data_IF_987339254073
#
_entry.id   IF_987339254073
#
_cell.length_a   1.000
_cell.length_b   1.000
_cell.length_c   1.000
_cell.angle_alpha   90.00
_cell.angle_beta   90.00
_cell.angle_gamma   90.00
#
_symmetry.space_group_name_H-M   'P 1'
#
loop_
_entity.id
_entity.type
_entity.pdbx_description
1 polymer ?
#
# COMPACT_ATOMS: atom_id res chain seq x y z
N UNK A 1 42.58 42.63 -42.49
CA UNK A 1 42.26 40.92 -43.04
C UNK A 1 42.31 39.85 -42.46
N UNK A 2 43.60 39.29 -41.72
CA UNK A 2 43.60 38.31 -41.35
C UNK A 2 42.86 37.82 -39.73
N UNK A 3 42.69 38.94 -39.42
CA UNK A 3 41.87 39.04 -37.65
C UNK A 3 40.49 38.94 -37.79
N UNK A 4 39.59 38.95 -39.09
CA UNK A 4 38.38 38.98 -39.49
C UNK A 4 38.71 36.97 -40.03
N UNK A 5 39.05 36.90 -40.42
CA UNK A 5 39.35 35.01 -40.69
C UNK A 5 39.21 34.72 -39.36
N UNK A 6 40.25 34.79 -38.62
CA UNK A 6 40.75 34.19 -37.41
C UNK A 6 39.32 34.30 -36.31
N UNK A 7 38.72 35.39 -36.45
CA UNK A 7 37.36 35.36 -35.83
C UNK A 7 36.55 34.87 -36.25
N UNK A 8 35.96 34.75 -37.42
CA UNK A 8 35.32 33.86 -38.43
C UNK A 8 35.74 32.83 -38.17
N UNK A 9 36.87 32.25 -38.01
CA UNK A 9 37.30 30.38 -37.99
C UNK A 9 36.80 30.22 -36.22
N UNK A 10 37.13 31.06 -35.15
CA UNK A 10 37.05 31.03 -34.09
C UNK A 10 35.28 30.51 -33.78
N UNK A 11 34.35 31.53 -34.73
CA UNK A 11 33.31 31.15 -34.27
C UNK A 11 32.43 29.80 -34.86
N UNK A 12 32.74 30.20 -36.08
CA UNK A 12 32.82 28.88 -36.71
C UNK A 12 32.84 27.00 -36.27
N UNK A 13 34.20 27.34 -35.24
CA UNK A 13 34.30 26.34 -34.17
C UNK A 13 33.65 26.37 -33.37
N UNK A 14 32.93 27.54 -32.30
CA UNK A 14 32.13 27.22 -31.31
C UNK A 14 30.64 27.36 -31.82
N UNK A 15 30.12 27.56 -32.88
CA UNK A 15 28.87 28.17 -32.83
C UNK A 15 28.42 27.05 -34.23
N UNK A 16 29.62 26.86 -35.01
CA UNK A 16 29.08 26.02 -36.47
C UNK A 16 28.44 24.44 -36.32
N UNK A 17 27.14 24.48 -37.19
CA UNK A 17 25.98 23.59 -36.59
C UNK A 17 26.69 22.13 -37.51
N UNK A 18 27.79 22.27 -38.68
CA UNK A 18 27.90 21.07 -39.38
C UNK A 18 29.08 20.91 -38.93
N UNK A 19 29.94 19.83 -39.15
CA UNK A 19 31.77 19.31 -38.80
C UNK A 19 32.09 19.70 -40.25
N UNK A 20 33.10 20.28 -40.48
CA UNK A 20 33.75 20.73 -41.98
C UNK A 20 34.76 19.14 -42.11
N UNK A 21 34.28 18.07 -42.84
CA UNK A 21 35.08 17.24 -43.07
C UNK A 21 35.62 17.77 -44.49
N UNK A 22 37.08 17.70 -44.48
CA UNK A 22 38.15 17.75 -45.68
C UNK A 22 37.26 16.48 -46.42
N UNK A 23 37.44 16.41 -47.17
CA UNK A 23 36.50 15.18 -47.97
C UNK A 23 38.13 14.35 -48.49
N UNK A 24 37.79 13.15 -47.74
CA UNK A 24 38.50 11.99 -47.72
C UNK A 24 37.86 10.66 -47.47
N UNK A 25 37.16 9.82 -48.43
CA UNK A 25 36.42 8.19 -48.18
C UNK A 25 35.78 7.89 -47.12
N UNK A 26 34.49 7.85 -48.35
CA UNK A 26 33.49 7.26 -48.37
C UNK A 26 32.93 6.02 -47.11
N UNK A 27 32.63 6.18 -45.60
CA UNK A 27 31.87 5.01 -45.39
C UNK A 27 30.60 4.90 -44.99
N UNK A 28 29.18 4.01 -44.75
CA UNK A 28 28.11 4.34 -44.44
C UNK A 28 27.84 2.89 -43.61
N UNK A 29 27.45 3.47 -41.97
CA UNK A 29 27.17 2.73 -41.02
C UNK A 29 26.80 3.62 -39.59
N UNK A 30 25.99 3.06 -38.79
CA UNK A 30 24.74 2.62 -38.64
C UNK A 30 23.72 3.64 -38.06
N UNK A 31 22.38 3.29 -38.25
CA UNK A 31 21.34 4.10 -37.40
C UNK A 31 21.24 4.04 -36.14
N UNK A 32 21.70 4.38 -34.92
CA UNK A 32 21.31 3.96 -33.47
C UNK A 32 20.03 5.37 -33.04
N UNK A 33 19.10 4.91 -33.09
CA UNK A 33 18.10 5.83 -32.66
C UNK A 33 17.90 5.97 -31.49
N UNK A 34 18.75 7.06 -30.85
CA UNK A 34 19.40 7.52 -29.85
C UNK A 34 18.27 8.88 -29.33
N UNK A 35 17.22 9.16 -28.62
CA UNK A 35 17.11 10.43 -28.28
C UNK A 35 18.04 11.43 -28.22
N UNK A 36 18.19 12.63 -29.30
CA UNK A 36 18.85 13.69 -29.28
C UNK A 36 17.90 14.58 -28.58
N UNK A 37 18.28 14.48 -27.43
CA UNK A 37 18.11 15.67 -26.26
C UNK A 37 19.44 16.06 -25.77
N UNK A 38 19.93 17.63 -25.86
CA UNK A 38 20.98 18.17 -25.47
C UNK A 38 22.12 18.13 -24.74
N UNK A 39 22.58 16.31 -25.50
CA UNK A 39 23.84 15.80 -25.06
C UNK A 39 24.77 15.23 -26.41
N UNK A 40 24.41 16.14 -27.66
CA UNK A 40 24.71 15.90 -28.78
C UNK A 40 25.84 16.45 -29.53
N UNK A 41 26.42 17.48 -28.05
CA UNK A 41 28.11 18.01 -28.19
C UNK A 41 28.84 16.92 -27.62
N UNK A 42 29.95 16.74 -28.65
CA UNK A 42 30.67 15.98 -28.59
C UNK A 42 31.78 16.44 -27.12
N UNK A 43 31.60 16.25 -26.04
CA UNK A 43 32.65 16.72 -24.97
C UNK A 43 34.45 16.26 -25.19
N UNK A 44 34.86 17.37 -25.13
CA UNK A 44 36.08 16.88 -25.32
C UNK A 44 36.90 16.72 -24.29
N UNK A 45 37.96 15.72 -24.34
CA UNK A 45 38.15 14.71 -22.90
C UNK A 45 38.17 15.87 -21.28
N UNK A 46 38.80 17.03 -21.95
CA UNK A 46 38.68 18.37 -20.38
C UNK A 46 37.16 18.20 -20.30
N UNK A 47 35.92 18.27 -20.82
CA UNK A 47 35.02 18.38 -20.36
C UNK A 47 34.44 17.27 -19.43
N UNK A 48 34.93 16.09 -20.50
CA UNK A 48 34.81 14.62 -19.59
C UNK A 48 35.09 14.68 -17.81
N UNK A 49 36.11 15.48 -17.71
CA UNK A 49 36.89 15.27 -16.21
C UNK A 49 36.39 16.01 -15.64
N UNK A 50 35.99 17.70 -16.21
CA UNK A 50 35.22 18.37 -15.49
C UNK A 50 33.82 17.72 -15.16
N UNK A 51 32.79 17.18 -15.94
CA UNK A 51 31.65 16.63 -15.78
C UNK A 51 31.86 15.75 -14.58
N UNK A 52 32.85 14.71 -14.15
CA UNK A 52 33.19 13.61 -13.16
C UNK A 52 33.91 14.52 -12.01
N UNK A 53 33.83 15.60 -12.01
CA UNK A 53 34.34 16.62 -11.18
C UNK A 53 33.25 17.18 -10.45
N UNK A 54 32.19 17.77 -11.26
CA UNK A 54 31.25 18.64 -11.16
C UNK A 54 30.70 17.76 -9.82
N UNK A 55 30.06 18.48 -8.60
CA UNK A 55 28.63 18.42 -7.86
C UNK A 55 27.45 18.47 -8.74
N UNK A 56 26.93 18.18 -9.79
CA UNK A 56 26.01 18.64 -10.08
C UNK A 56 25.01 16.93 -10.20
N UNK A 57 23.81 17.63 -9.46
CA UNK A 57 23.21 16.12 -9.25
C UNK A 57 21.84 16.07 -10.08
N UNK A 58 21.61 17.57 -10.35
CA UNK A 58 20.82 17.89 -11.75
C UNK A 58 21.06 17.34 -13.17
N UNK A 59 21.80 17.42 -13.47
CA UNK A 59 22.93 16.82 -14.47
C UNK A 59 22.18 15.51 -14.81
N UNK A 60 21.48 15.12 -16.05
CA UNK A 60 20.98 13.63 -16.30
C UNK A 60 22.13 12.78 -16.25
N UNK A 61 23.72 13.39 -16.74
CA UNK A 61 25.07 12.45 -17.47
C UNK A 61 25.26 12.21 -15.83
N UNK A 62 25.16 13.10 -14.79
CA UNK A 62 26.44 12.90 -13.44
C UNK A 62 24.72 12.39 -12.34
N UNK A 63 23.52 12.21 -12.45
CA UNK A 63 22.93 11.71 -11.62
C UNK A 63 23.12 10.05 -11.46
N UNK A 64 23.47 9.60 -10.07
CA UNK A 64 23.70 8.50 -9.81
C UNK A 64 22.81 7.04 -10.14
N UNK A 65 22.82 6.32 -11.15
CA UNK A 65 22.33 4.90 -11.93
C UNK A 65 21.45 4.39 -10.34
N UNK A 66 20.12 4.41 -10.33
CA UNK A 66 19.30 4.42 -9.16
C UNK A 66 19.90 2.49 -9.46
N UNK A 67 20.63 2.30 -8.45
CA UNK A 67 20.86 0.45 -8.27
C UNK A 67 19.79 -0.33 -7.84
N UNK A 68 18.85 0.07 -7.33
CA UNK A 68 17.42 -0.44 -6.85
C UNK A 68 16.07 -0.24 -7.47
N UNK A 69 16.12 -1.19 -8.64
CA UNK A 69 14.86 -1.50 -9.15
C UNK A 69 13.95 -2.29 -7.62
N UNK A 70 13.46 -0.76 -7.19
CA UNK A 70 12.25 -1.36 -6.28
C UNK A 70 11.43 -2.15 -6.94
N UNK A 71 10.75 -3.37 -6.94
CA UNK A 71 9.61 -3.52 -7.12
C UNK A 71 8.33 -2.92 -6.87
N UNK A 72 7.45 -2.84 -7.80
CA UNK A 72 6.44 -2.05 -8.29
C UNK A 72 5.28 -2.60 -6.83
N UNK A 73 4.96 -1.90 -5.91
CA UNK A 73 4.09 -2.16 -4.91
C UNK A 73 3.19 -2.71 -5.45
N UNK A 74 2.95 -3.89 -4.42
CA UNK A 74 1.33 -4.39 -4.83
C UNK A 74 0.21 -3.81 -5.26
N UNK A 75 -0.61 -3.77 -5.93
CA UNK A 75 -1.53 -3.44 -6.32
C UNK A 75 -3.48 -3.91 -5.72
N UNK A 76 -2.95 -4.96 -4.76
CA UNK A 76 -4.20 -5.33 -3.74
C UNK A 76 -3.55 -5.33 -2.46
N UNK A 77 -5.11 -4.73 -2.05
CA UNK A 77 -5.12 -4.86 -0.60
C UNK A 77 -5.30 -5.70 -0.10
N UNK A 78 -4.37 -5.60 0.81
CA UNK A 78 -4.46 -7.13 1.82
C UNK A 78 -5.44 -6.90 3.34
N UNK A 79 -5.65 -7.69 3.49
CA UNK A 79 -5.98 -7.71 5.03
C UNK A 79 -4.66 -8.01 6.49
N UNK A 80 -4.95 -6.66 7.47
CA UNK A 80 -3.45 -6.57 7.92
C UNK A 80 -3.53 -7.19 8.81
N UNK A 81 -4.50 -8.56 8.91
CA UNK A 81 -4.49 -9.31 10.36
C UNK A 81 -3.82 -11.11 9.66
N UNK A 82 -4.80 -11.23 8.44
CA UNK A 82 -4.66 -12.38 7.55
C UNK A 82 -3.72 -12.80 6.55
N UNK A 83 -3.09 -11.47 5.83
CA UNK A 83 -2.51 -11.55 4.45
C UNK A 83 -3.00 -12.05 3.61
N UNK A 84 -5.14 -11.45 3.37
CA UNK A 84 -5.73 -12.15 2.47
C UNK A 84 -5.67 -10.66 1.60
N UNK A 85 -6.23 -10.99 0.42
CA UNK A 85 -6.47 -10.60 -0.96
C UNK A 85 -7.53 -9.97 -0.14
N UNK A 86 -7.99 -8.47 -0.14
CA UNK A 86 -9.15 -8.28 -0.12
C UNK A 86 -9.78 -7.37 -1.16
N UNK A 87 -11.61 -7.91 -1.37
CA UNK A 87 -12.09 -7.57 -2.59
C UNK A 87 -13.29 -6.43 -1.93
N UNK A 88 -13.58 -5.53 -2.27
CA UNK A 88 -14.84 -4.77 -1.95
C UNK A 88 -16.07 -5.65 -2.18
N UNK A 89 -16.10 -6.52 -3.20
CA UNK A 89 -17.19 -7.37 -3.15
C UNK A 89 -17.13 -8.39 -2.15
N UNK A 90 -16.34 -8.72 -1.00
CA UNK A 90 -16.11 -9.60 -0.15
C UNK A 90 -16.36 -8.80 1.05
N UNK A 91 -16.33 -7.47 1.50
CA UNK A 91 -16.61 -6.88 2.41
C UNK A 91 -18.18 -6.66 2.69
N UNK A 92 -18.46 -6.94 4.04
CA UNK A 92 -20.04 -6.96 4.22
C UNK A 92 -20.28 -6.21 5.55
N UNK A 93 -21.12 -5.40 5.65
CA UNK A 93 -21.16 -4.51 7.32
C UNK A 93 -21.99 -5.28 8.30
N UNK A 94 -21.21 -5.51 9.03
CA UNK A 94 -21.58 -5.82 10.17
C UNK A 94 -22.24 -4.77 11.48
N UNK A 95 -23.35 -5.47 11.92
CA UNK A 95 -24.44 -5.13 12.71
C UNK A 95 -24.20 -5.67 14.07
N UNK A 96 -23.80 -5.11 15.11
CA UNK A 96 -24.01 -5.79 16.66
C UNK A 96 -24.95 -5.12 17.23
N UNK A 97 -25.86 -5.78 17.97
CA UNK A 97 -27.23 -4.75 18.55
C UNK A 97 -26.82 -4.94 19.67
N UNK A 98 -26.47 -3.66 20.18
CA UNK A 98 -26.14 -2.37 21.92
C UNK A 98 -27.44 -2.49 22.68
N UNK A 99 -27.44 -2.86 23.78
CA UNK A 99 -27.89 -3.40 24.88
C UNK A 99 -27.93 -1.47 25.32
N UNK A 100 -29.71 -0.83 25.32
CA UNK A 100 -30.18 0.07 25.45
C UNK A 100 -30.57 0.43 27.11
N UNK A 101 -29.98 -1.03 28.20
CA UNK A 101 -30.53 -0.39 29.69
C UNK A 101 -29.70 0.15 30.24
N UNK A 102 -28.22 0.46 29.56
CA UNK A 102 -27.42 1.41 30.54
C UNK A 102 -27.39 2.60 29.92
N UNK A 103 -27.84 3.40 30.34
CA UNK A 103 -28.37 4.77 29.40
C UNK A 103 -26.98 5.53 29.21
N UNK A 104 -26.76 5.91 28.33
CA UNK A 104 -25.56 6.97 27.28
C UNK A 104 -24.33 7.24 28.39
N UNK A 105 -23.49 5.89 28.45
CA UNK A 105 -22.30 5.66 28.90
C UNK A 105 -21.45 6.06 28.23
N UNK A 106 -20.46 6.78 27.48
CA UNK A 106 -19.25 7.56 26.54
C UNK A 106 -19.41 5.77 25.77
N UNK A 107 -18.80 6.33 24.83
CA UNK A 107 -18.45 5.23 23.42
C UNK A 107 -17.60 4.16 23.91
N UNK A 108 -17.05 3.93 25.00
CA UNK A 108 -16.42 3.02 25.08
C UNK A 108 -16.63 2.07 25.64
N UNK A 109 -17.62 1.99 26.30
CA UNK A 109 -18.63 1.14 27.16
C UNK A 109 -19.89 0.59 26.77
N UNK A 110 -20.26 0.44 25.06
CA UNK A 110 -21.10 0.01 24.70
C UNK A 110 -20.86 -1.22 24.68
N UNK A 111 -22.08 -2.06 25.35
CA UNK A 111 -22.71 -3.62 25.65
C UNK A 111 -23.25 -4.01 24.75
N UNK A 112 -22.89 -4.87 23.83
CA UNK A 112 -23.00 -5.78 22.63
C UNK A 112 -23.81 -7.03 22.98
N UNK A 113 -25.17 -7.39 22.61
CA UNK A 113 -25.74 -8.56 22.98
C UNK A 113 -25.60 -9.22 21.21
N UNK A 114 -26.10 -10.73 22.27
CA UNK A 114 -26.65 -11.72 21.24
C UNK A 114 -28.23 -11.67 20.96
N UNK A 115 -28.24 -11.13 19.61
CA UNK A 115 -29.90 -10.51 19.37
C UNK A 115 -30.82 -12.09 19.76
N UNK A 116 -30.49 -13.41 20.00
CA UNK A 116 -31.21 -14.53 19.81
C UNK A 116 -31.00 -14.89 21.29
N UNK A 117 -29.76 -14.98 22.32
CA UNK A 117 -30.39 -15.14 24.00
C UNK A 117 -29.73 -14.58 24.62
N UNK A 118 -29.83 -13.00 24.22
CA UNK A 118 -29.48 -11.81 24.69
C UNK A 118 -28.14 -11.64 25.97
N UNK A 119 -27.74 -12.46 25.35
CA UNK A 119 -25.90 -12.80 26.41
C UNK A 119 -25.31 -11.57 25.83
N UNK A 120 -24.22 -11.12 26.55
CA UNK A 120 -23.23 -9.76 26.39
C UNK A 120 -22.48 -10.98 25.28
N UNK A 121 -21.81 -10.08 24.80
CA UNK A 121 -20.93 -10.43 23.63
C UNK A 121 -19.38 -10.12 23.99
N UNK A 122 -18.29 -10.90 24.56
CA UNK A 122 -17.46 -11.10 24.83
C UNK A 122 -16.39 -11.76 24.12
N UNK A 123 -15.02 -10.51 24.31
CA UNK A 123 -13.72 -11.76 23.06
C UNK A 123 -13.59 -12.91 23.85
N UNK A 124 -14.22 -13.79 24.90
CA UNK A 124 -14.27 -14.94 25.01
C UNK A 124 -15.28 -16.09 24.29
N UNK A 125 -16.11 -15.55 23.63
CA UNK A 125 -16.97 -16.25 22.94
C UNK A 125 -17.15 -16.50 21.44
N UNK A 126 -17.44 -17.54 20.53
CA UNK A 126 -17.19 -17.39 19.19
C UNK A 126 -18.43 -17.06 18.89
N UNK A 127 -18.00 -15.70 17.94
CA UNK A 127 -19.14 -14.95 17.52
C UNK A 127 -19.23 -15.25 16.35
N UNK A 128 -20.50 -15.28 15.44
CA UNK A 128 -20.66 -15.63 13.89
C UNK A 128 -21.29 -14.84 13.28
N UNK A 129 -20.98 -14.26 12.57
CA UNK A 129 -21.96 -13.18 11.27
C UNK A 129 -22.05 -13.52 9.92
N UNK A 130 -23.18 -12.92 9.74
CA UNK A 130 -24.27 -13.36 8.34
C UNK A 130 -23.86 -12.59 7.22
N UNK A 131 -23.26 -13.09 6.48
CA UNK A 131 -22.73 -12.14 5.20
C UNK A 131 -24.10 -11.67 4.22
N UNK A 132 -25.27 -12.17 4.60
CA UNK A 132 -26.04 -11.67 3.98
C UNK A 132 -27.36 -10.01 4.26
N UNK A 133 -26.57 -10.68 6.07
CA UNK A 133 -27.58 -9.12 6.56
C UNK A 133 -26.44 -8.39 7.30
N UNK A 134 -25.24 -8.80 7.86
CA UNK A 134 -24.26 -8.47 8.86
C UNK A 134 -24.79 -8.37 10.18
N UNK A 135 -26.02 -9.23 11.13
CA UNK A 135 -25.74 -9.63 12.10
C UNK A 135 -24.97 -10.52 12.83
N UNK A 136 -24.45 -10.40 13.49
CA UNK A 136 -23.80 -10.78 14.93
C UNK A 136 -24.43 -12.07 15.45
N UNK A 137 -24.26 -13.06 15.66
CA UNK A 137 -25.12 -14.53 16.64
C UNK A 137 -23.73 -15.14 17.58
N UNK A 138 -24.21 -15.30 18.92
CA UNK A 138 -23.37 -16.07 19.49
C UNK A 138 -23.24 -17.63 18.77
N UNK A 139 -22.06 -18.41 18.90
CA UNK A 139 -22.04 -19.88 18.33
C UNK A 139 -23.11 -20.51 18.22
N UNK A 140 -23.32 -20.91 19.24
CA UNK A 140 -24.47 -21.78 19.77
C UNK A 140 -25.55 -21.05 19.62
N UNK A 141 -26.19 -20.20 19.04
CA UNK A 141 -27.13 -19.27 18.73
C UNK A 141 -27.77 -19.72 16.88
N UNK A 142 -26.40 -19.32 16.51
CA UNK A 142 -26.36 -19.88 15.17
C UNK A 142 -26.07 -21.12 14.86
N UNK A 143 -25.61 -22.22 15.60
CA UNK A 143 -25.05 -23.15 15.29
C UNK A 143 -27.09 -23.79 15.23
N UNK A 144 -27.82 -23.48 16.34
CA UNK A 144 -28.63 -23.95 16.76
C UNK A 144 -30.11 -23.38 16.05
N UNK A 145 -30.48 -22.31 15.31
CA UNK A 145 -31.12 -21.69 14.64
C UNK A 145 -30.81 -21.33 13.34
N UNK A 146 -29.30 -20.47 13.31
CA UNK A 146 -29.33 -19.91 11.73
C UNK A 146 -28.51 -21.32 10.87
N UNK A 147 -28.52 -22.18 11.51
CA UNK A 147 -28.48 -23.52 10.12
C UNK A 147 -29.23 -24.43 10.42
N UNK A 148 -30.70 -24.11 11.01
CA UNK A 148 -31.43 -25.33 10.96
C UNK A 148 -32.63 -23.95 10.08
N UNK A 149 -32.76 -22.97 10.43
CA UNK A 149 -34.16 -22.64 10.25
C UNK A 149 -33.37 -21.57 8.74
N UNK A 150 -32.08 -21.33 8.50
CA UNK A 150 -31.80 -20.60 7.38
C UNK A 150 -32.41 -19.40 6.86
N UNK A 151 -32.62 -18.66 8.53
CA UNK A 151 -32.97 -17.31 7.80
C UNK A 151 -32.35 -16.63 9.46
N UNK A 152 -32.29 -15.13 8.93
CA UNK A 152 -31.95 -14.36 10.22
C UNK A 152 -33.13 -13.96 11.06
N UNK A 153 -32.71 -14.12 12.53
CA UNK A 153 -33.38 -14.14 13.27
C UNK A 153 -34.16 -12.60 13.50
N UNK A 154 -33.28 -11.27 12.98
CA UNK A 154 -33.58 -10.22 13.44
C UNK A 154 -34.27 -9.75 12.32
N UNK A 155 -33.44 -10.25 10.94
CA UNK A 155 -34.22 -9.13 9.98
C UNK A 155 -34.84 -10.47 8.76
N UNK A 156 -35.13 -11.46 9.28
CA UNK A 156 -35.96 -12.66 8.46
C UNK A 156 -35.10 -12.62 7.09
N UNK A 157 -33.73 -12.59 6.86
CA UNK A 157 -33.38 -12.51 5.64
C UNK A 157 -32.86 -14.07 5.47
N UNK A 158 -33.25 -14.62 4.19
CA UNK A 158 -32.81 -15.91 4.09
C UNK A 158 -30.67 -16.18 3.93
N UNK A 159 -30.58 -16.92 5.07
CA UNK A 159 -29.37 -17.46 4.69
C UNK A 159 -28.83 -18.79 4.86
N UNK A 160 -27.97 -18.89 4.10
CA UNK A 160 -26.95 -20.28 3.41
C UNK A 160 -26.00 -20.89 4.76
N UNK A 161 -25.80 -22.07 4.87
CA UNK A 161 -24.68 -22.70 5.83
C UNK A 161 -23.08 -21.52 4.99
N UNK A 162 -23.07 -21.36 3.96
CA UNK A 162 -22.01 -20.81 3.62
C UNK A 162 -21.73 -18.63 3.63
N UNK A 163 -22.91 -18.32 4.10
CA UNK A 163 -23.27 -17.18 4.71
C UNK A 163 -23.18 -16.98 6.25
N UNK A 164 -22.73 -17.93 6.86
CA UNK A 164 -22.04 -17.98 8.27
C UNK A 164 -20.74 -18.14 8.31
N UNK A 165 -20.48 -16.75 8.77
CA UNK A 165 -18.80 -16.68 8.94
C UNK A 165 -18.55 -16.82 9.96
N UNK A 166 -18.02 -17.33 10.85
CA UNK A 166 -17.38 -17.64 12.13
C UNK A 166 -15.92 -16.60 12.06
N UNK A 167 -16.40 -15.71 13.19
CA UNK A 167 -15.30 -14.30 13.64
C UNK A 167 -14.26 -15.08 13.85
N UNK A 168 -13.07 -14.49 13.85
CA UNK A 168 -11.59 -14.81 14.82
C UNK A 168 -11.74 -13.93 16.53
N UNK A 169 -10.98 -15.00 17.56
CA UNK A 169 -11.67 -13.93 18.69
C UNK A 169 -10.02 -13.47 18.64
N UNK A 170 -10.01 -12.28 18.69
CA UNK A 170 -8.55 -12.08 19.55
C UNK A 170 -7.52 -12.67 20.28
N UNK A 171 -6.67 -12.30 20.94
CA UNK A 171 -5.86 -12.95 22.08
C UNK A 171 -6.50 -12.24 23.19
N UNK A 172 -6.89 -13.33 23.66
CA UNK A 172 -7.36 -13.67 25.04
C UNK A 172 -5.75 -13.98 25.89
N UNK A 173 -5.68 -12.72 27.11
CA UNK A 173 -4.08 -13.07 27.99
C UNK A 173 -3.93 -14.29 28.59
N UNK A 174 -4.88 -15.49 28.07
CA UNK A 174 -4.39 -16.95 28.61
C UNK A 174 -3.61 -17.82 27.52
N UNK A 175 -2.62 -18.11 27.83
CA UNK A 175 -1.80 -18.87 26.80
C UNK A 175 -2.69 -20.18 25.92
N UNK A 176 -3.57 -20.32 26.14
CA UNK A 176 -4.18 -22.02 25.59
C UNK A 176 -5.63 -22.02 25.07
N UNK A 177 -5.94 -20.53 24.90
CA UNK A 177 -6.96 -19.94 24.47
C UNK A 177 -6.79 -19.83 22.46
N UNK A 178 -7.02 -20.62 21.65
CA UNK A 178 -6.95 -20.12 20.23
C UNK A 178 -5.11 -20.27 19.31
N UNK A 179 -5.06 -21.75 18.64
CA UNK A 179 -3.46 -22.08 19.09
C UNK A 179 -3.16 -21.46 17.54
N UNK A 180 -3.51 -20.63 16.46
CA UNK A 180 -3.52 -19.79 15.55
C UNK A 180 -3.27 -18.46 15.89
N UNK A 181 -3.08 -17.56 16.90
CA UNK A 181 -2.87 -16.54 17.04
C UNK A 181 -1.35 -15.66 17.37
N UNK A 182 -0.65 -15.35 16.53
CA UNK A 182 0.87 -15.26 16.56
C UNK A 182 0.95 -13.62 17.05
N UNK A 183 1.40 -13.32 18.18
CA UNK A 183 1.66 -11.66 18.42
C UNK A 183 2.90 -11.49 17.65
N UNK A 184 2.97 -11.11 16.12
CA UNK A 184 3.36 -10.53 15.63
C UNK A 184 3.83 -8.68 15.69
N UNK A 185 4.69 -8.19 15.72
CA UNK A 185 5.19 -6.24 16.03
C UNK A 185 4.27 -5.74 14.26
N UNK A 186 2.85 -5.73 14.75
CA UNK A 186 2.30 -4.88 13.78
C UNK A 186 2.82 -3.10 13.85
N UNK A 187 3.63 -3.02 13.24
CA UNK A 187 4.16 -0.91 13.44
C UNK A 187 3.19 -0.53 11.68
N UNK A 188 1.81 -0.37 12.26
CA UNK A 188 1.04 0.84 11.50
C UNK A 188 1.42 1.60 10.64
N UNK A 189 2.55 2.42 10.97
CA UNK A 189 3.67 3.20 10.51
C UNK A 189 5.11 2.31 10.31
N UNK A 190 5.48 2.57 8.84
CA UNK A 190 6.96 1.79 8.61
C UNK A 190 8.04 2.58 10.13
N UNK A 191 8.93 1.51 10.27
CA UNK A 191 10.38 1.56 11.04
C UNK A 191 10.70 3.25 10.44
N UNK A 192 10.46 4.26 11.32
CA UNK A 192 11.26 5.39 11.30
C UNK A 192 10.17 6.61 11.23
N UNK A 193 8.68 6.51 12.01
CA UNK A 193 8.40 7.87 11.83
C UNK A 193 7.88 7.69 13.52
N UNK A 194 8.47 7.23 14.28
CA UNK A 194 8.74 7.92 15.69
C UNK A 194 7.19 8.18 16.62
N UNK A 195 6.04 7.23 15.85
CA UNK A 195 5.15 7.13 16.81
C UNK A 195 4.31 5.43 16.70
N UNK A 196 5.40 4.89 16.71
CA UNK A 196 5.06 3.51 17.12
C UNK A 196 4.73 3.56 18.70
N UNK A 197 3.73 2.97 19.20
CA UNK A 197 3.23 3.10 20.67
C UNK A 197 2.55 4.01 21.20
N UNK A 198 2.05 5.46 20.07
CA UNK A 198 1.27 6.11 21.40
C UNK A 198 -0.21 5.38 21.63
N UNK A 199 -0.55 4.78 22.87
CA UNK A 199 -1.85 4.61 22.93
C UNK A 199 -2.38 6.49 23.29
N UNK A 200 -3.19 7.07 22.36
CA UNK A 200 -3.45 8.08 22.81
C UNK A 200 -4.12 8.45 24.13
N UNK A 201 -3.29 8.85 24.90
CA UNK A 201 -3.66 9.32 26.44
C UNK A 201 -5.35 10.24 26.30
N UNK A 202 -6.22 9.48 26.50
CA UNK A 202 -7.18 10.16 26.82
C UNK A 202 -6.85 11.22 28.17
N UNK A 203 -6.66 12.88 27.61
CA UNK A 203 -6.28 13.60 29.18
C UNK A 203 -8.10 13.64 29.53
N UNK A 204 -7.82 13.52 30.81
CA UNK A 204 -9.54 13.94 32.23
C UNK A 204 -9.18 15.57 31.26
#
# INVERSE_FOLDING_TARGET
>A
AQRARELDAFDQQNHGAVPQYSNDSRNRNQDKNGFHGANSVKTTSFEEEALRTMKAFWLPSATPEATVKVEAPSSHTTCPEGNEKLKMKSLFPIYLTEDTSEGDRGSLDKIYLCPSCKVTLTNTLTLVAVSSCGHVFCKKCADKFLAVDKVCLECSKGCKGRDLVQLEKGGTGFAGHDEGLVATDFKHLGSGSGLGLVRPSSKV
#
